data_IF_795170976191
#
_entry.id   IF_795170976191
#
_cell.length_a   1.000
_cell.length_b   1.000
_cell.length_c   1.000
_cell.angle_alpha   90.00
_cell.angle_beta   90.00
_cell.angle_gamma   90.00
#
_symmetry.space_group_name_H-M   'P 1'
#
loop_
_entity.id
_entity.type
_entity.pdbx_description
1 polymer ?
#
# COMPACT_ATOMS: atom_id res chain seq x y z
N UNK A 1 -12.03 21.81 -9.58
CA UNK A 1 -9.86 21.82 -8.69
C UNK A 1 -10.20 20.95 -7.58
N UNK A 2 -9.79 19.67 -7.79
CA UNK A 2 -9.57 18.92 -6.60
C UNK A 2 -8.33 18.57 -6.13
N UNK A 3 -7.52 20.02 -5.71
CA UNK A 3 -6.58 19.83 -5.06
C UNK A 3 -6.09 19.65 -3.38
N UNK A 4 -7.13 18.97 -2.89
CA UNK A 4 -7.01 18.56 -1.93
C UNK A 4 -7.30 16.66 -1.70
N UNK A 5 -8.33 16.34 -2.48
CA UNK A 5 -7.62 15.26 -2.87
C UNK A 5 -6.13 14.15 -3.61
N UNK A 6 -5.82 15.48 -4.53
CA UNK A 6 -4.52 15.46 -5.31
C UNK A 6 -2.96 15.28 -4.27
N UNK A 7 -3.28 16.33 -2.89
CA UNK A 7 -2.58 16.30 -1.63
C UNK A 7 -2.36 14.97 -1.20
N UNK A 8 -3.84 14.57 -0.78
CA UNK A 8 -3.93 13.28 0.60
C UNK A 8 -3.19 12.20 -0.81
N UNK A 9 -3.95 11.87 -1.87
CA UNK A 9 -2.89 10.88 -2.76
C UNK A 9 -1.59 10.94 -2.98
N UNK A 10 -1.44 12.30 -3.54
CA UNK A 10 0.53 12.39 -3.56
C UNK A 10 1.11 11.68 -2.52
N UNK A 11 0.22 12.09 -0.69
CA UNK A 11 1.02 11.72 0.59
C UNK A 11 0.86 10.52 1.00
N UNK A 12 0.07 9.52 0.17
CA UNK A 12 -0.55 8.62 0.56
C UNK A 12 -0.07 6.98 -0.63
N UNK A 13 0.29 7.68 -1.80
CA UNK A 13 0.75 7.17 -3.11
C UNK A 13 1.24 7.16 -3.83
N UNK A 14 2.47 8.14 -3.16
CA UNK A 14 3.81 8.72 -3.60
C UNK A 14 4.66 7.81 -4.48
N UNK A 15 5.43 6.62 -3.47
CA UNK A 15 6.34 5.52 -3.39
C UNK A 15 5.73 4.21 -4.05
N UNK A 16 4.28 4.30 -4.36
CA UNK A 16 3.52 3.49 -5.28
C UNK A 16 3.73 4.07 -6.65
N UNK A 17 3.37 5.24 -6.96
CA UNK A 17 3.26 5.95 -8.06
C UNK A 17 5.13 6.03 -8.27
N UNK A 18 6.02 6.03 -7.77
CA UNK A 18 7.37 6.00 -7.48
C UNK A 18 7.95 4.70 -8.12
N UNK A 19 7.48 3.48 -8.22
CA UNK A 19 7.36 2.16 -8.52
C UNK A 19 8.60 1.31 -7.15
N UNK A 20 8.01 2.22 -5.71
CA UNK A 20 9.00 1.71 -4.95
C UNK A 20 7.96 0.75 -4.46
N UNK A 21 6.92 0.73 -3.77
CA UNK A 21 6.10 0.00 -3.00
C UNK A 21 4.83 -0.22 -3.73
N UNK A 22 4.65 -1.68 -3.26
CA UNK A 22 3.50 -2.52 -4.18
C UNK A 22 2.33 -1.74 -3.89
N UNK A 23 2.09 -1.47 -2.83
CA UNK A 23 0.48 -0.72 -2.33
C UNK A 23 0.55 -0.02 -1.42
N UNK A 24 -0.27 1.15 -1.45
CA UNK A 24 -0.83 2.09 0.02
C UNK A 24 -2.14 1.73 0.17
N UNK A 25 -2.53 1.49 1.35
CA UNK A 25 -3.39 1.24 2.36
C UNK A 25 -4.28 2.49 3.17
N UNK A 26 -4.93 3.39 3.08
CA UNK A 26 -5.16 4.72 3.67
C UNK A 26 -6.23 4.68 3.85
N UNK A 27 -7.07 5.73 4.20
CA UNK A 27 -8.51 6.10 4.54
C UNK A 27 -9.16 7.51 4.08
N UNK A 28 -9.81 7.70 3.15
CA UNK A 28 -10.63 9.26 2.98
C UNK A 28 -11.76 9.25 2.95
N UNK A 29 -11.92 10.53 3.21
CA UNK A 29 -13.69 10.55 2.87
C UNK A 29 -13.45 10.79 1.92
N UNK A 30 -14.49 10.55 1.13
CA UNK A 30 -14.68 11.25 -0.37
C UNK A 30 -16.03 10.76 -1.22
N UNK A 31 -16.56 11.63 -1.79
CA UNK A 31 -17.59 11.09 -2.72
C UNK A 31 -17.53 10.48 -3.62
N UNK A 32 -18.47 9.75 -4.39
CA UNK A 32 -18.47 7.97 -5.68
C UNK A 32 -17.96 9.16 -6.94
N UNK A 33 -18.03 10.47 -7.07
CA UNK A 33 -17.15 11.50 -7.71
C UNK A 33 -15.97 11.52 -7.56
N UNK A 34 -15.64 11.68 -6.36
CA UNK A 34 -14.04 11.87 -6.16
C UNK A 34 -12.99 11.13 -5.99
N UNK A 35 -13.84 9.66 -5.72
CA UNK A 35 -13.39 8.14 -5.97
C UNK A 35 -13.06 7.80 -7.31
N UNK A 36 -14.07 7.91 -8.22
CA UNK A 36 -13.63 7.86 -9.71
C UNK A 36 -13.13 8.53 -10.02
N UNK A 37 -12.82 9.90 -9.92
CA UNK A 37 -11.62 10.73 -10.58
C UNK A 37 -10.65 10.44 -9.94
N UNK A 38 -10.10 9.92 -8.30
CA UNK A 38 -9.21 9.50 -7.86
C UNK A 38 -8.68 8.03 -8.90
N UNK A 39 -9.14 7.30 -8.90
CA UNK A 39 -9.14 5.90 -9.85
C UNK A 39 -8.59 6.46 -10.98
N UNK A 40 -8.97 7.41 -11.77
CA UNK A 40 -8.83 7.70 -13.35
C UNK A 40 -7.06 8.12 -13.29
N UNK A 41 -7.31 9.57 -12.38
CA UNK A 41 -5.65 9.89 -12.04
C UNK A 41 -4.64 9.01 -12.15
N UNK A 42 -4.87 8.14 -10.98
CA UNK A 42 -4.10 7.05 -10.46
C UNK A 42 -3.70 5.80 -11.54
N UNK A 43 -4.87 5.45 -12.39
CA UNK A 43 -4.62 4.69 -13.50
C UNK A 43 -3.79 5.20 -14.68
N UNK A 44 -3.88 6.80 -14.99
CA UNK A 44 -2.91 7.36 -15.73
C UNK A 44 -1.61 6.82 -15.62
N UNK A 45 -1.18 6.62 -14.13
CA UNK A 45 0.47 6.44 -13.63
C UNK A 45 0.49 4.84 -13.76
N UNK A 46 -0.47 4.05 -13.98
CA UNK A 46 -0.14 2.02 -13.48
C UNK A 46 -0.31 1.83 -12.14
N UNK A 47 -1.42 2.90 -11.29
CA UNK A 47 -1.60 2.51 -10.17
C UNK A 47 -3.25 2.25 -10.53
N UNK A 48 -3.63 1.07 -9.69
CA UNK A 48 -4.91 1.14 -10.12
C UNK A 48 -5.63 0.96 -8.13
N UNK A 49 -6.66 1.37 -8.00
CA UNK A 49 -7.59 1.73 -6.54
C UNK A 49 -8.27 0.49 -6.80
N UNK A 50 -8.49 0.85 -5.32
CA UNK A 50 -9.86 -0.54 -4.74
C UNK A 50 -9.93 -0.30 -3.93
N UNK A 51 -11.37 -0.33 -3.52
CA UNK A 51 -12.37 -0.16 -2.03
C UNK A 51 -12.46 -1.25 -1.40
N UNK A 52 -11.85 -1.19 -0.17
CA UNK A 52 -11.95 -2.13 0.96
C UNK A 52 -13.11 -2.85 1.89
N UNK A 53 -13.55 -1.30 2.17
CA UNK A 53 -14.21 -1.03 3.13
C UNK A 53 -14.84 0.27 3.17
N UNK A 54 -15.78 0.67 3.62
CA UNK A 54 -16.58 2.03 3.96
C UNK A 54 -17.47 1.98 4.89
N UNK A 55 -17.17 2.70 5.89
CA UNK A 55 -17.94 3.29 6.88
C UNK A 55 -17.45 4.42 7.74
N UNK A 56 -19.22 4.70 7.89
CA UNK A 56 -19.36 5.81 8.24
C UNK A 56 -18.56 7.49 7.37
N UNK A 57 -19.38 7.15 5.63
CA UNK A 57 -18.73 8.03 5.28
C UNK A 57 -16.73 8.10 4.89
N UNK A 58 -16.18 7.47 5.19
CA UNK A 58 -14.95 6.53 5.28
C UNK A 58 -14.60 5.38 4.57
N UNK A 59 -13.67 5.49 3.77
CA UNK A 59 -13.49 4.82 2.57
C UNK A 59 -11.94 4.17 2.99
N UNK A 60 -11.78 2.75 3.25
CA UNK A 60 -10.59 2.33 3.55
C UNK A 60 -10.81 2.18 1.71
N UNK A 61 -9.36 2.07 1.16
CA UNK A 61 -8.79 2.55 -0.16
C UNK A 61 -7.20 1.50 0.17
N UNK A 62 -7.23 0.86 -1.27
CA UNK A 62 -5.61 0.00 -1.57
C UNK A 62 -5.84 0.39 -2.70
N UNK A 63 -4.55 1.67 -3.15
CA UNK A 63 -3.68 2.02 -4.28
C UNK A 63 -2.48 1.01 -4.44
N UNK A 64 -2.36 0.28 -5.71
CA UNK A 64 -1.46 -0.77 -6.39
C UNK A 64 -1.01 -0.42 -7.33
N UNK A 65 0.61 -0.70 -7.53
CA UNK A 65 0.95 -0.71 -9.16
C UNK A 65 1.00 -2.41 -9.04
N UNK A 66 0.21 -2.75 -10.20
CA UNK A 66 -0.42 -4.33 -10.57
C UNK A 66 1.06 -5.06 -10.71
N UNK A 67 1.87 -4.98 -11.32
CA UNK A 67 3.23 -5.57 -11.48
C UNK A 67 4.01 -6.08 -9.82
N UNK A 68 4.12 -4.44 -9.47
CA UNK A 68 4.92 -5.02 -7.98
C UNK A 68 4.17 -5.56 -7.29
N UNK A 69 2.78 -5.95 -7.27
CA UNK A 69 2.06 -5.91 -6.21
C UNK A 69 1.81 -7.43 -6.48
N UNK A 70 1.88 -8.20 -7.47
CA UNK A 70 1.93 -9.57 -8.06
C UNK A 70 3.02 -10.26 -7.34
N UNK A 71 4.46 -9.22 -7.80
CA UNK A 71 6.04 -9.90 -7.27
C UNK A 71 5.92 -10.08 -5.94
N UNK A 72 5.70 -8.91 -5.03
CA UNK A 72 5.07 -8.85 -3.70
C UNK A 72 4.85 -10.25 -3.19
N UNK A 73 3.53 -10.42 -3.40
CA UNK A 73 2.34 -11.69 -3.28
C UNK A 73 3.09 -12.85 -3.71
N UNK A 74 3.99 -13.18 -4.81
CA UNK A 74 4.90 -14.33 -5.06
C UNK A 74 5.99 -14.34 -4.42
N UNK A 75 6.43 -13.86 -3.27
CA UNK A 75 7.74 -14.27 -2.54
C UNK A 75 7.29 -15.50 -1.65
N UNK A 76 8.33 -16.25 -1.41
CA UNK A 76 8.57 -17.57 -1.04
C UNK A 76 7.32 -18.02 0.55
N UNK A 77 7.99 -16.41 1.14
CA UNK A 77 7.52 -16.39 2.64
C UNK A 77 5.68 -16.20 2.69
N UNK A 78 5.62 -15.49 1.94
CA UNK A 78 4.39 -14.72 1.75
C UNK A 78 3.33 -15.76 1.38
N UNK A 79 3.63 -16.52 0.28
CA UNK A 79 2.91 -17.37 -0.54
C UNK A 79 2.67 -18.31 0.31
N UNK A 80 3.54 -19.01 1.53
CA UNK A 80 3.57 -19.67 2.66
C UNK A 80 2.31 -19.53 3.08
N UNK A 81 2.49 -18.12 3.52
CA UNK A 81 1.47 -17.85 5.21
C UNK A 81 0.41 -17.11 4.17
N UNK A 82 -0.02 -17.01 2.81
CA UNK A 82 -1.43 -16.80 2.32
C UNK A 82 -1.92 -17.75 1.96
N UNK A 83 -1.39 -19.23 1.64
CA UNK A 83 -1.70 -20.39 1.47
C UNK A 83 -3.13 -20.93 2.73
N UNK A 84 -2.61 -21.01 3.70
CA UNK A 84 -3.68 -21.48 4.75
C UNK A 84 -4.57 -20.26 5.05
N UNK A 85 -4.85 -19.08 4.80
CA UNK A 85 -5.94 -18.30 4.25
C UNK A 85 -6.49 -18.45 3.21
N UNK A 86 -6.35 -19.31 2.16
CA UNK A 86 -6.94 -19.65 1.57
C UNK A 86 -6.92 -18.37 -0.18
N UNK A 87 -5.80 -17.61 0.53
CA UNK A 87 -5.66 -16.39 -1.02
C UNK A 87 -5.50 -17.07 -2.56
N UNK A 88 -6.60 -17.12 -3.69
CA UNK A 88 -6.06 -17.01 -4.81
C UNK A 88 -4.68 -16.92 -5.50
N UNK A 89 -3.74 -17.37 -5.33
CA UNK A 89 -2.88 -16.27 -5.28
C UNK A 89 -2.03 -16.97 -7.12
N UNK A 90 -3.02 -18.12 -7.40
CA UNK A 90 -3.04 -18.18 -9.01
C UNK A 90 -3.80 -17.66 -10.03
N UNK A 91 -4.66 -16.49 -9.43
CA UNK A 91 -6.02 -15.82 -9.93
C UNK A 91 -5.32 -14.33 -10.29
N UNK A 92 -6.22 -13.83 -10.95
CA UNK A 92 -5.94 -12.18 -10.84
C UNK A 92 -5.53 -11.51 -9.70
N UNK A 93 -5.05 -10.44 -9.86
CA UNK A 93 -4.92 -9.58 -8.47
C UNK A 93 -6.55 -9.13 -8.12
N UNK A 94 -8.09 -8.86 -8.82
CA UNK A 94 -8.88 -8.46 -8.62
C UNK A 94 -9.36 -9.78 -7.79
N UNK A 95 -9.44 -10.90 -8.11
CA UNK A 95 -10.15 -12.09 -6.80
C UNK A 95 -8.79 -12.01 -5.75
N UNK A 96 -7.60 -11.72 -5.70
CA UNK A 96 -7.06 -11.75 -4.47
C UNK A 96 -7.46 -10.68 -3.29
N UNK A 97 -7.45 -9.63 -4.33
CA UNK A 97 -8.10 -8.19 -3.11
C UNK A 97 -9.48 -7.91 -3.42
N UNK A 98 -10.61 -9.17 -3.84
CA UNK A 98 -11.47 -9.19 -3.14
C UNK A 98 -11.89 -10.29 -1.98
N UNK A 99 -10.85 -11.21 -2.24
CA UNK A 99 -10.53 -12.40 -1.07
C UNK A 99 -10.34 -11.49 0.21
N UNK A 100 -9.07 -10.46 -0.10
CA UNK A 100 -8.73 -9.51 0.86
C UNK A 100 -9.81 -8.92 1.81
N UNK A 101 -10.89 -8.08 0.69
CA UNK A 101 -12.16 -7.80 1.27
C UNK A 101 -13.02 -8.27 2.34
N UNK A 102 -13.44 -9.73 2.04
CA UNK A 102 -14.23 -10.57 2.66
C UNK A 102 -13.20 -10.32 4.03
N UNK A 103 -12.00 -10.66 3.93
CA UNK A 103 -11.20 -11.18 4.94
C UNK A 103 -11.15 -9.91 5.95
N UNK A 104 -11.13 -8.61 5.21
CA UNK A 104 -11.15 -7.41 6.22
C UNK A 104 -12.85 -6.97 6.62
N UNK A 105 -13.81 -7.91 5.95
CA UNK A 105 -15.05 -8.22 6.46
C UNK A 105 -15.40 -8.95 7.84
N UNK A 106 -14.76 -10.10 7.63
CA UNK A 106 -14.92 -11.04 8.53
C UNK A 106 -13.89 -11.45 10.13
N UNK A 107 -13.21 -10.74 9.52
CA UNK A 107 -12.23 -10.30 11.30
C UNK A 107 -12.71 -9.58 11.71
N UNK A 108 -12.05 -10.53 12.88
CA UNK A 108 -12.60 -9.12 14.27
C UNK A 108 -11.60 -8.14 14.71
N UNK A 109 -10.85 -8.68 14.41
CA UNK A 109 -9.89 -7.61 13.51
C UNK A 109 -9.57 -7.08 12.75
N UNK A 110 -8.09 -6.13 12.28
CA UNK A 110 -7.83 -6.05 11.08
C UNK A 110 -6.84 -7.17 10.66
N UNK A 111 -6.68 -7.89 9.23
CA UNK A 111 -5.87 -8.74 8.85
C UNK A 111 -4.47 -8.33 8.55
N UNK A 112 -3.07 -8.75 9.26
CA UNK A 112 -2.27 -8.77 9.64
C UNK A 112 -1.32 -9.15 8.01
N UNK A 113 -2.02 -10.17 7.76
CA UNK A 113 -1.56 -10.36 6.17
C UNK A 113 -1.28 -9.40 5.16
N UNK A 114 -2.13 -8.31 5.33
CA UNK A 114 -1.82 -7.11 4.73
C UNK A 114 -0.56 -6.63 4.47
N UNK A 115 0.17 -7.11 5.52
CA UNK A 115 1.46 -6.28 5.39
C UNK A 115 2.48 -7.08 3.82
N UNK A 116 1.95 -8.54 3.83
CA UNK A 116 2.25 -8.47 2.29
C UNK A 116 2.13 -7.60 1.37
N UNK A 117 0.75 -7.61 1.16
CA UNK A 117 0.35 -6.75 0.16
C UNK A 117 0.59 -4.91 0.04
N UNK A 118 1.40 -4.62 1.04
CA UNK A 118 1.91 -3.72 1.14
C UNK A 118 3.69 -3.41 1.18
N UNK A 119 4.64 -4.40 0.27
CA UNK A 119 5.45 -4.95 0.37
C UNK A 119 6.66 -4.61 1.95
N UNK A 120 6.07 -5.13 3.22
CA UNK A 120 6.41 -4.57 3.77
C UNK A 120 7.51 -6.04 4.37
N UNK A 121 9.07 -6.18 4.51
CA UNK A 121 10.20 -7.47 4.69
C UNK A 121 8.74 -8.68 5.17
N UNK A 122 8.19 -9.89 4.17
CA UNK A 122 7.91 -11.20 4.64
C UNK A 122 8.14 -11.68 6.06
N UNK A 123 9.44 -11.83 6.56
CA UNK A 123 9.67 -11.89 8.00
C UNK A 123 9.54 -10.59 8.85
N UNK A 124 9.29 -9.59 8.76
CA UNK A 124 8.15 -8.34 9.67
C UNK A 124 6.95 -8.89 9.74
N UNK A 125 6.36 -9.04 9.03
CA UNK A 125 5.02 -9.78 8.56
C UNK A 125 4.28 -10.74 9.25
N UNK A 126 5.50 -11.82 9.14
CA UNK A 126 5.25 -13.06 10.01
C UNK A 126 5.73 -12.66 11.43
N UNK A 127 6.91 -11.84 11.78
CA UNK A 127 6.78 -11.46 13.24
C UNK A 127 5.97 -10.89 14.00
N UNK A 128 5.42 -10.23 13.04
CA UNK A 128 3.96 -9.30 13.67
C UNK A 128 3.14 -9.88 13.89
N UNK A 129 2.50 -10.99 12.92
CA UNK A 129 1.68 -12.00 13.46
C UNK A 129 1.80 -13.16 14.73
N UNK A 130 3.21 -13.74 14.95
CA UNK A 130 3.59 -14.30 15.68
C UNK A 130 3.91 -13.50 16.98
N UNK A 131 3.93 -12.27 16.90
CA UNK A 131 4.25 -11.47 18.26
C UNK A 131 3.18 -10.78 18.74
N UNK A 132 2.25 -10.66 17.52
CA UNK A 132 0.98 -10.28 17.98
C UNK A 132 1.76 -8.40 18.30
N UNK A 133 1.91 -8.27 16.95
CA UNK A 133 2.69 -6.64 17.59
C UNK A 133 3.78 -6.38 18.78
N UNK A 134 4.47 -7.22 19.63
CA UNK A 134 5.09 -6.96 20.88
C UNK A 134 6.45 -7.77 20.08
N UNK A 135 7.33 -7.19 21.36
CA UNK A 135 8.94 -7.71 21.24
C UNK A 135 9.65 -7.84 19.53
N UNK A 136 9.10 -6.64 18.96
CA UNK A 136 9.85 -5.84 18.00
C UNK A 136 10.71 -5.38 17.98
N UNK A 137 11.69 -5.38 17.31
CA UNK A 137 13.73 -4.76 17.87
C UNK A 137 13.53 -3.35 17.05
N UNK A 138 12.25 -2.87 16.25
CA UNK A 138 12.59 -1.59 16.09
C UNK A 138 10.86 -1.09 15.36
N UNK A 139 10.59 -0.07 15.55
CA UNK A 139 9.24 0.72 15.73
C UNK A 139 9.60 1.57 14.56
N UNK A 140 8.77 2.04 13.03
CA UNK A 140 9.17 2.70 12.18
C UNK A 140 7.41 2.66 11.69
N UNK A 141 7.90 2.90 9.90
CA UNK A 141 5.84 2.83 9.45
C UNK A 141 5.37 1.36 9.80
N UNK A 142 6.55 0.44 10.03
CA UNK A 142 5.91 -1.20 10.87
C UNK A 142 6.78 -1.32 12.18
N UNK A 143 6.33 -2.76 12.26
CA UNK A 143 7.07 -2.99 13.33
C UNK A 143 8.12 -4.18 13.01
N UNK A 144 9.43 -4.12 13.10
CA UNK A 144 10.36 -4.67 12.64
C UNK A 144 10.65 -6.09 13.17
N UNK A 145 10.96 -7.19 12.83
CA UNK A 145 11.29 -8.27 13.38
C UNK A 145 12.77 -9.05 12.97
N UNK A 146 12.78 -8.27 11.43
CA UNK A 146 13.90 -9.15 10.49
C UNK A 146 15.17 -8.08 10.40
N UNK A 147 15.94 -7.79 9.95
CA UNK A 147 17.28 -7.18 9.51
C UNK A 147 16.81 -5.46 9.69
N UNK A 148 17.21 -4.96 11.00
CA UNK A 148 17.08 -3.54 11.18
C UNK A 148 17.29 -2.62 10.03
N UNK A 149 18.56 -2.68 9.92
CA UNK A 149 19.03 -1.64 9.16
C UNK A 149 18.65 -1.94 7.64
N UNK A 150 18.48 -2.95 7.12
CA UNK A 150 17.22 -3.09 6.08
C UNK A 150 16.03 -2.67 6.06
N UNK A 151 14.71 -2.68 6.93
CA UNK A 151 14.12 -2.17 7.60
C UNK A 151 14.06 -0.76 7.77
N UNK A 152 14.90 0.02 7.97
CA UNK A 152 15.27 1.11 8.19
C UNK A 152 15.47 1.74 7.07
N UNK A 153 16.45 1.51 6.12
CA UNK A 153 16.72 1.91 4.65
C UNK A 153 15.06 1.77 4.12
N UNK A 154 14.31 0.26 3.88
CA UNK A 154 13.22 0.85 2.96
C UNK A 154 12.20 1.78 3.94
N UNK A 155 12.32 2.47 5.14
CA UNK A 155 11.05 2.97 5.66
C UNK A 155 11.53 4.33 5.20
N UNK A 156 12.64 4.78 5.17
CA UNK A 156 13.15 5.91 4.61
C UNK A 156 13.19 6.07 3.19
N UNK A 157 12.87 4.83 2.37
CA UNK A 157 12.92 4.90 1.03
C UNK A 157 11.21 5.79 0.95
N UNK A 158 10.61 4.97 1.34
CA UNK A 158 9.17 5.73 1.34
C UNK A 158 9.11 6.75 1.70
N UNK A 159 9.52 7.27 2.73
CA UNK A 159 9.50 8.45 3.69
C UNK A 159 9.93 9.18 2.69
N UNK A 160 10.97 9.11 1.91
CA UNK A 160 11.86 9.92 0.87
C UNK A 160 10.77 10.51 -0.56
N UNK A 161 10.28 8.76 -0.86
CA UNK A 161 9.12 9.42 -2.15
C UNK A 161 8.03 10.00 -1.54
N UNK A 162 7.46 10.07 0.11
CA UNK A 162 6.02 10.81 0.33
C UNK A 162 6.89 12.34 0.39
N UNK A 163 7.85 12.76 0.87
CA UNK A 163 8.26 14.31 0.97
C UNK A 163 8.13 14.59 -0.49
N UNK A 164 8.75 14.11 -1.45
CA UNK A 164 9.28 14.30 -2.90
C UNK A 164 7.31 14.21 -3.79
N UNK A 165 6.81 13.25 -3.67
CA UNK A 165 5.14 13.56 -4.05
C UNK A 165 4.39 14.92 -3.46
N UNK A 166 4.36 14.83 -2.00
CA UNK A 166 4.50 16.11 -1.79
C UNK A 166 4.30 17.59 -2.24
N UNK A 167 5.68 17.29 -2.17
CA UNK A 167 6.50 18.63 -2.46
C UNK A 167 5.86 18.96 -4.12
N UNK A 168 5.93 17.76 -4.78
CA UNK A 168 6.03 18.43 -6.36
C UNK A 168 4.40 18.68 -6.39
N UNK A 169 3.72 17.99 -5.52
CA UNK A 169 1.85 18.65 -5.81
C UNK A 169 1.94 20.13 -4.63
N UNK A 170 2.32 20.52 -3.83
CA UNK A 170 2.87 21.82 -3.41
C UNK A 170 3.18 22.90 -4.37
N UNK A 171 4.41 22.34 -5.50
CA UNK A 171 4.75 23.05 -6.22
C UNK A 171 3.95 23.52 -7.41
N UNK A 172 2.88 22.82 -7.24
CA UNK A 172 1.99 22.72 -8.91
C UNK A 172 1.84 22.00 -9.59
N UNK A 173 2.73 20.54 -9.40
CA UNK A 173 2.83 20.04 -10.33
C UNK A 173 1.65 18.66 -9.88
N UNK A 174 1.73 17.99 -11.32
CA UNK A 174 0.34 17.01 -11.03
C UNK A 174 0.77 15.32 -10.87
N UNK A 175 -0.13 14.87 -9.98
CA UNK A 175 -0.48 14.04 -9.57
C UNK A 175 0.68 12.54 -10.66
N UNK A 176 0.24 12.90 -11.51
CA UNK A 176 0.67 11.77 -13.09
C UNK A 176 2.06 11.65 -13.24
N UNK A 177 2.56 13.10 -13.22
CA UNK A 177 4.01 13.35 -13.00
C UNK A 177 4.96 13.15 -12.23
N UNK A 178 4.52 12.67 -11.01
CA UNK A 178 5.56 11.85 -9.42
C UNK A 178 6.14 10.74 -10.38
N UNK A 179 5.50 9.51 -10.92
CA UNK A 179 6.30 8.60 -11.51
C UNK A 179 7.99 9.29 -11.78
N UNK A 180 8.00 10.30 -12.72
CA UNK A 180 9.42 10.86 -12.67
C UNK A 180 10.32 10.91 -12.00
N UNK A 181 10.31 10.41 -11.02
CA UNK A 181 11.17 10.73 -9.70
C UNK A 181 11.28 9.03 -9.69
N UNK A 182 11.16 8.57 -10.09
CA UNK A 182 11.41 6.77 -9.79
C UNK A 182 12.70 6.58 -9.56
N UNK A 183 13.69 7.04 -10.73
CA UNK A 183 15.11 7.14 -10.41
C UNK A 183 15.93 8.05 -9.55
N UNK A 184 15.45 8.93 -9.56
CA UNK A 184 15.60 10.19 -8.09
C UNK A 184 15.61 9.58 -6.26
N UNK A 185 14.93 8.36 -6.10
CA UNK A 185 14.73 8.05 -4.81
C UNK A 185 15.65 6.80 -4.43
N UNK A 186 16.27 6.52 -5.05
CA UNK A 186 17.87 5.64 -4.83
C UNK A 186 19.02 6.81 -4.03
#
# INVERSE_FOLDING_TARGET
>A
MHIQLEKELASHCAAVLMGKKPAALFTLKMTDDEAAHATALLAESGVQMAELRCKRGRTLVLAYAPRLLRQALQQTLAKKMLAPLRYPLGESLSAIIEHLRQRIAECEGFPHEIGFFLGYPPADVVGFMLYEGRRFKHCGLWKVYSNVDKAKALCAEYEHCRRLGCRHVEMGGSLQSIGQYADKAG
#
